data_IF_527776325004
#
_entry.id   IF_527776325004
#
_cell.length_a   1.000
_cell.length_b   1.000
_cell.length_c   1.000
_cell.angle_alpha   90.00
_cell.angle_beta   90.00
_cell.angle_gamma   90.00
#
_symmetry.space_group_name_H-M   'P 1'
#
loop_
_entity.id
_entity.type
_entity.pdbx_description
1 polymer ?
#
# COMPACT_ATOMS: atom_id res chain seq x y z
N UNK A 1 -0.80 -11.96 11.90
CA UNK A 1 -1.05 -12.54 10.57
C UNK A 1 -2.54 -11.63 9.91
N UNK A 2 -2.30 -11.33 8.63
CA UNK A 2 -2.87 -10.61 7.68
C UNK A 2 -4.24 -10.86 7.40
N UNK A 3 -4.80 -10.03 7.85
CA UNK A 3 -6.52 -10.28 7.20
C UNK A 3 -7.33 -10.07 5.92
N UNK A 4 -8.05 -10.67 5.27
CA UNK A 4 -7.61 -10.45 4.06
C UNK A 4 -8.53 -8.82 3.93
N UNK A 5 -9.27 -7.98 4.52
CA UNK A 5 -9.37 -6.57 4.47
C UNK A 5 -8.17 -5.96 4.90
N UNK A 6 -7.59 -6.06 5.64
CA UNK A 6 -6.24 -5.30 5.54
C UNK A 6 -5.67 -5.36 4.15
N UNK A 7 -5.29 -6.65 4.04
CA UNK A 7 -4.63 -7.20 2.47
C UNK A 7 -4.95 -6.43 1.80
N UNK A 8 -6.19 -6.15 1.13
CA UNK A 8 -7.60 -5.55 0.56
C UNK A 8 -7.17 -3.95 0.71
N UNK A 9 -6.72 -3.33 2.41
CA UNK A 9 -6.74 -1.81 1.93
C UNK A 9 -5.14 -1.53 1.25
N UNK A 10 -4.13 -2.84 2.09
CA UNK A 10 -2.45 -2.51 1.85
C UNK A 10 -2.86 -2.44 0.14
N UNK A 11 -3.28 -2.93 -0.53
CA UNK A 11 -3.08 -3.49 -2.30
C UNK A 11 -3.72 -2.26 -2.29
N UNK A 12 -5.06 -1.41 -2.28
CA UNK A 12 -5.73 -0.32 -2.75
C UNK A 12 -4.67 0.62 -2.01
N UNK A 13 -4.11 1.00 -1.10
CA UNK A 13 -2.81 2.05 -0.55
C UNK A 13 -2.09 1.98 -1.17
N UNK A 14 -1.34 0.90 -1.49
CA UNK A 14 -0.12 0.68 -2.72
C UNK A 14 -0.29 1.60 -4.21
N UNK A 15 -1.58 0.87 -4.63
CA UNK A 15 -1.85 1.82 -6.24
C UNK A 15 -1.71 3.13 -5.85
N UNK A 16 -2.55 3.67 -4.96
CA UNK A 16 -2.94 5.06 -4.46
C UNK A 16 -1.08 5.82 -4.45
N UNK A 17 -0.63 5.51 -3.90
CA UNK A 17 0.86 5.45 -3.73
C UNK A 17 1.10 5.63 -5.20
N UNK A 18 1.52 4.44 -5.66
CA UNK A 18 1.95 4.39 -6.71
C UNK A 18 1.25 5.29 -7.73
N UNK A 19 0.45 5.53 -7.72
CA UNK A 19 -0.50 6.48 -8.82
C UNK A 19 0.32 8.08 -8.90
N UNK A 20 0.29 8.51 -7.53
CA UNK A 20 0.40 9.81 -7.28
C UNK A 20 2.39 9.70 -7.37
N UNK A 21 2.98 8.94 -8.02
CA UNK A 21 4.34 9.53 -8.50
C UNK A 21 4.12 9.49 -10.21
N UNK A 22 5.35 10.12 -10.12
CA UNK A 22 5.60 10.25 -11.39
C UNK A 22 6.17 8.89 -12.53
N UNK A 23 6.95 8.15 -11.71
CA UNK A 23 6.86 6.83 -12.30
C UNK A 23 5.61 5.99 -12.21
N UNK A 24 4.54 6.41 -11.68
CA UNK A 24 3.39 5.43 -11.31
C UNK A 24 2.74 5.69 -12.84
N UNK A 25 2.78 7.28 -13.34
CA UNK A 25 2.15 7.78 -14.04
C UNK A 25 2.47 6.99 -15.63
N UNK A 26 3.61 7.37 -15.87
CA UNK A 26 4.65 6.16 -16.57
C UNK A 26 4.26 4.58 -16.95
N UNK A 27 3.96 3.71 -15.88
CA UNK A 27 3.75 2.11 -15.16
C UNK A 27 2.73 2.56 -14.46
N UNK A 28 1.33 2.42 -14.99
CA UNK A 28 0.04 2.19 -14.62
C UNK A 28 0.03 0.93 -13.51
N UNK A 29 -0.60 0.84 -12.23
CA UNK A 29 -0.36 -0.76 -11.18
C UNK A 29 -0.34 -1.43 -12.22
N UNK A 30 -1.57 -1.58 -13.56
CA UNK A 30 -2.26 -2.50 -13.43
C UNK A 30 -1.23 -3.35 -14.86
N UNK A 31 0.15 -2.36 -14.96
CA UNK A 31 1.20 -3.14 -15.75
C UNK A 31 2.52 -3.42 -15.17
N UNK A 32 2.71 -3.17 -14.04
CA UNK A 32 3.47 -4.03 -13.24
C UNK A 32 3.46 -5.24 -13.02
N UNK A 33 4.71 -5.89 -12.62
CA UNK A 33 5.05 -7.08 -12.32
C UNK A 33 4.44 -7.47 -10.75
N UNK A 34 4.51 -8.84 -10.56
CA UNK A 34 3.99 -8.66 -9.12
C UNK A 34 4.99 -8.07 -7.72
N UNK A 35 5.91 -8.79 -8.46
CA UNK A 35 7.32 -8.04 -7.82
C UNK A 35 7.89 -6.67 -7.46
N UNK A 36 7.06 -5.68 -8.99
CA UNK A 36 6.73 -4.33 -8.72
C UNK A 36 6.02 -3.81 -7.72
N UNK A 37 4.95 -4.68 -7.89
CA UNK A 37 3.55 -4.43 -6.79
C UNK A 37 4.03 -4.45 -5.52
N UNK A 38 4.97 -5.67 -5.33
CA UNK A 38 5.39 -5.80 -4.04
C UNK A 38 6.13 -4.63 -3.31
N UNK A 39 6.96 -4.26 -4.08
CA UNK A 39 7.73 -3.30 -3.57
C UNK A 39 6.81 -2.13 -2.86
N UNK A 40 6.09 -1.75 -4.12
CA UNK A 40 4.48 -0.60 -3.11
C UNK A 40 4.09 -1.25 -2.15
N UNK A 41 3.79 -2.56 -2.09
CA UNK A 41 2.45 -3.27 -0.96
C UNK A 41 3.67 -3.06 0.28
N UNK A 42 4.88 -3.50 0.73
CA UNK A 42 5.31 -3.25 1.69
C UNK A 42 5.87 -1.88 2.34
N UNK A 43 5.48 -0.94 1.34
CA UNK A 43 5.97 1.11 1.61
C UNK A 43 4.62 1.24 2.23
N UNK A 44 2.97 0.63 1.52
CA UNK A 44 2.26 0.64 2.15
C UNK A 44 1.90 -0.05 3.37
N UNK A 45 1.91 -1.45 3.84
CA UNK A 45 1.82 -2.08 4.91
C UNK A 45 2.85 -0.95 5.74
N UNK A 46 4.40 -0.51 6.10
CA UNK A 46 4.93 0.10 6.68
C UNK A 46 3.91 1.94 6.95
N UNK A 47 3.64 2.17 6.01
CA UNK A 47 2.57 3.09 6.31
C UNK A 47 1.68 3.35 6.96
N UNK A 48 0.72 1.86 6.70
CA UNK A 48 -0.08 1.92 7.40
C UNK A 48 -0.36 1.26 8.95
N UNK A 49 0.91 0.64 9.38
CA UNK A 49 1.43 0.53 10.86
C UNK A 49 1.63 1.28 11.67
N UNK A 50 1.88 2.38 11.17
CA UNK A 50 2.44 4.09 11.62
C UNK A 50 0.95 4.83 11.60
N UNK A 51 0.27 4.72 10.88
CA UNK A 51 -1.35 5.38 11.02
C UNK A 51 -2.19 4.13 12.11
N UNK A 52 -1.86 2.92 12.07
CA UNK A 52 -2.65 2.65 13.28
C UNK A 52 -2.47 2.91 14.14
N UNK A 53 -0.76 2.90 14.63
CA UNK A 53 -0.31 2.76 15.88
C UNK A 53 -0.59 4.39 16.58
N UNK A 54 -0.93 5.49 15.28
CA UNK A 54 -1.06 6.92 15.61
C UNK A 54 -2.09 7.62 16.04
N UNK A 55 -3.27 5.78 15.60
CA UNK A 55 -4.93 6.21 15.68
C UNK A 55 -5.25 5.28 16.65
N UNK A 56 -4.86 4.41 17.10
CA UNK A 56 -4.98 3.25 18.08
C UNK A 56 -5.45 4.06 19.49
N UNK A 57 -6.75 4.42 19.74
CA UNK A 57 -7.48 5.32 20.47
C UNK A 57 -6.95 4.44 22.05
N UNK A 58 -6.64 5.63 22.81
CA UNK A 58 -6.06 5.28 24.34
C UNK A 58 -7.47 4.53 24.97
N UNK A 59 -6.76 3.58 25.57
CA UNK A 59 -7.73 3.06 26.44
C UNK A 59 -7.51 3.28 27.30
#
# INVERSE_FOLDING_TARGET
>A
MTTPERAALIERAAQAICETTSSGRMFPWNTLSEQDKDAWRRMADAAFDVLIDAWAPPF
#
